data_IF_415223714548
#
_entry.id   IF_415223714548
#
_cell.length_a   1.000
_cell.length_b   1.000
_cell.length_c   1.000
_cell.angle_alpha   90.00
_cell.angle_beta   90.00
_cell.angle_gamma   90.00
#
_symmetry.space_group_name_H-M   'P 1'
#
loop_
_entity.id
_entity.type
_entity.pdbx_description
1 polymer ?
#
# COMPACT_ATOMS: atom_id res chain seq x y z
N UNK A 1 -89.41 -69.08 -56.93
CA UNK A 1 -88.44 -69.17 -55.90
C UNK A 1 -87.05 -68.42 -56.34
N UNK A 2 -87.01 -68.22 -57.71
CA UNK A 2 -86.18 -67.21 -58.48
C UNK A 2 -86.40 -65.66 -58.22
N UNK A 3 -87.52 -65.48 -58.33
CA UNK A 3 -87.63 -63.73 -57.89
C UNK A 3 -87.32 -63.18 -56.51
N UNK A 4 -87.59 -64.56 -55.75
CA UNK A 4 -87.45 -63.95 -53.76
C UNK A 4 -85.67 -64.64 -53.84
N UNK A 5 -84.82 -65.17 -55.18
CA UNK A 5 -83.61 -65.03 -54.81
C UNK A 5 -82.78 -63.94 -55.18
N UNK A 6 -83.54 -63.32 -56.13
CA UNK A 6 -83.01 -62.54 -57.27
C UNK A 6 -83.13 -60.95 -56.11
N UNK A 7 -84.35 -60.50 -55.57
CA UNK A 7 -84.58 -59.35 -54.60
C UNK A 7 -83.61 -58.97 -53.55
N UNK A 8 -82.96 -61.01 -53.29
CA UNK A 8 -82.58 -60.66 -51.73
C UNK A 8 -80.94 -60.74 -52.10
N UNK A 9 -80.65 -60.97 -53.64
CA UNK A 9 -79.08 -60.50 -54.09
C UNK A 9 -79.02 -59.12 -53.92
N UNK A 10 -80.20 -58.55 -54.62
CA UNK A 10 -80.12 -56.88 -55.24
C UNK A 10 -79.71 -56.37 -53.53
N UNK A 11 -81.21 -56.56 -52.78
CA UNK A 11 -80.51 -56.15 -51.71
C UNK A 11 -79.41 -56.33 -50.77
N UNK A 12 -79.07 -57.48 -50.67
CA UNK A 12 -77.25 -57.54 -50.71
C UNK A 12 -75.98 -56.66 -51.15
N UNK A 13 -76.41 -56.51 -52.30
CA UNK A 13 -75.55 -55.95 -53.31
C UNK A 13 -75.70 -54.47 -53.04
N UNK A 14 -76.86 -54.13 -52.73
CA UNK A 14 -77.00 -52.32 -52.41
C UNK A 14 -77.10 -52.29 -50.93
N UNK A 15 -76.64 -53.46 -49.83
CA UNK A 15 -76.04 -52.89 -48.85
C UNK A 15 -74.58 -52.75 -49.24
N UNK A 16 -73.67 -54.09 -49.33
CA UNK A 16 -72.52 -54.18 -49.66
C UNK A 16 -71.86 -52.75 -50.35
N UNK A 17 -72.43 -52.50 -51.38
CA UNK A 17 -72.27 -50.73 -52.27
C UNK A 17 -72.07 -49.66 -51.01
N UNK A 18 -73.40 -49.71 -49.81
CA UNK A 18 -73.37 -49.20 -48.87
C UNK A 18 -72.31 -49.14 -47.92
N UNK A 19 -72.21 -50.39 -47.42
CA UNK A 19 -71.04 -50.40 -46.75
C UNK A 19 -69.57 -50.55 -47.31
N UNK A 20 -69.18 -50.63 -48.02
CA UNK A 20 -67.95 -50.52 -48.41
C UNK A 20 -67.05 -48.86 -48.13
N UNK A 21 -67.92 -48.57 -48.93
CA UNK A 21 -67.08 -46.33 -48.44
C UNK A 21 -67.33 -46.52 -46.97
N UNK A 22 -68.35 -47.00 -45.73
CA UNK A 22 -67.58 -47.02 -44.80
C UNK A 22 -66.61 -47.87 -43.92
N UNK A 23 -66.40 -49.01 -44.75
CA UNK A 23 -65.27 -49.13 -44.59
C UNK A 23 -64.08 -49.07 -45.04
N UNK A 24 -64.05 -48.22 -45.94
CA UNK A 24 -62.38 -47.03 -46.57
C UNK A 24 -62.90 -46.41 -45.23
N UNK A 25 -63.51 -45.62 -45.20
CA UNK A 25 -63.71 -44.28 -44.29
C UNK A 25 -62.94 -44.73 -42.73
N UNK A 26 -62.72 -45.81 -42.56
CA UNK A 26 -63.06 -46.33 -41.41
C UNK A 26 -61.25 -46.60 -40.74
N UNK A 27 -60.60 -47.55 -42.04
CA UNK A 27 -59.30 -47.56 -42.66
C UNK A 27 -58.62 -46.59 -42.57
N UNK A 28 -58.97 -45.51 -43.24
CA UNK A 28 -57.83 -44.57 -43.13
C UNK A 28 -58.06 -43.55 -41.83
N UNK A 29 -59.17 -43.68 -40.88
CA UNK A 29 -59.07 -43.29 -40.08
C UNK A 29 -58.45 -43.96 -39.19
N UNK A 30 -58.38 -44.99 -38.72
CA UNK A 30 -57.58 -45.90 -38.30
C UNK A 30 -55.90 -45.86 -38.33
N UNK A 31 -55.55 -45.70 -39.72
CA UNK A 31 -54.29 -45.09 -39.68
C UNK A 31 -53.75 -43.53 -39.45
N UNK A 32 -55.03 -42.62 -39.71
CA UNK A 32 -54.52 -41.68 -39.18
C UNK A 32 -54.42 -41.51 -37.94
N UNK A 33 -54.81 -42.18 -36.71
CA UNK A 33 -55.15 -42.23 -35.44
C UNK A 33 -53.83 -43.07 -35.39
N UNK A 34 -53.43 -43.78 -36.29
CA UNK A 34 -52.27 -44.65 -35.22
C UNK A 34 -51.00 -43.83 -35.75
N UNK A 35 -50.97 -43.30 -37.18
CA UNK A 35 -49.76 -41.78 -37.10
C UNK A 35 -49.84 -40.64 -35.99
N UNK A 36 -50.92 -40.37 -35.82
CA UNK A 36 -51.22 -39.24 -34.76
C UNK A 36 -50.68 -39.60 -33.03
N UNK A 37 -50.63 -41.04 -33.10
CA UNK A 37 -50.39 -41.68 -31.99
C UNK A 37 -48.77 -42.10 -31.18
N UNK A 38 -48.47 -42.04 -32.59
CA UNK A 38 -46.78 -42.28 -32.64
C UNK A 38 -46.48 -41.19 -32.82
N UNK A 39 -46.97 -39.68 -33.01
CA UNK A 39 -46.50 -38.57 -33.20
C UNK A 39 -46.65 -37.67 -31.85
N UNK A 40 -47.81 -38.48 -31.00
CA UNK A 40 -48.06 -38.10 -29.51
C UNK A 40 -46.59 -38.72 -28.82
N UNK A 41 -46.39 -39.93 -29.03
CA UNK A 41 -45.73 -40.87 -27.94
C UNK A 41 -43.92 -40.38 -28.64
N UNK A 42 -43.48 -39.78 -30.09
CA UNK A 42 -42.31 -39.19 -29.67
C UNK A 42 -42.35 -37.73 -29.43
N UNK A 43 -43.16 -37.08 -29.29
CA UNK A 43 -43.37 -36.05 -28.57
C UNK A 43 -43.66 -35.51 -26.85
N UNK A 44 -43.90 -36.80 -26.49
CA UNK A 44 -44.13 -37.08 -25.34
C UNK A 44 -43.10 -37.56 -24.76
N UNK A 45 -41.93 -38.62 -25.62
CA UNK A 45 -40.61 -38.86 -25.19
C UNK A 45 -39.45 -37.24 -25.38
N UNK A 46 -39.80 -36.73 -26.38
CA UNK A 46 -38.98 -35.61 -26.44
C UNK A 46 -39.02 -34.54 -24.96
N UNK A 47 -40.41 -34.74 -25.05
CA UNK A 47 -40.20 -33.45 -23.60
C UNK A 47 -40.31 -33.88 -21.94
N UNK A 48 -39.84 -35.40 -22.22
CA UNK A 48 -39.57 -36.19 -20.71
C UNK A 48 -37.95 -35.85 -20.93
N UNK A 49 -37.79 -36.31 -21.86
CA UNK A 49 -35.95 -35.82 -22.21
C UNK A 49 -35.45 -34.12 -21.89
N UNK A 50 -36.17 -33.71 -22.43
CA UNK A 50 -35.87 -32.51 -21.81
C UNK A 50 -36.66 -31.91 -20.58
N UNK A 51 -37.21 -32.41 -20.34
CA UNK A 51 -37.90 -32.48 -18.51
C UNK A 51 -36.22 -32.84 -17.74
N UNK A 52 -36.15 -34.02 -17.76
CA UNK A 52 -34.59 -34.43 -17.43
C UNK A 52 -33.68 -33.64 -17.21
N UNK A 53 -33.09 -32.97 -18.49
CA UNK A 53 -31.87 -32.06 -19.01
C UNK A 53 -32.13 -30.88 -17.90
N UNK A 54 -33.04 -30.41 -18.12
CA UNK A 54 -33.72 -29.09 -17.25
C UNK A 54 -33.35 -29.48 -15.78
N UNK A 55 -33.86 -30.40 -15.28
CA UNK A 55 -33.34 -30.83 -13.81
C UNK A 55 -32.12 -30.92 -13.18
N UNK A 56 -31.28 -31.69 -14.37
CA UNK A 56 -29.87 -31.97 -14.04
C UNK A 56 -29.26 -30.37 -14.19
N UNK A 57 -29.65 -29.80 -15.08
CA UNK A 57 -29.29 -28.14 -15.58
C UNK A 57 -29.27 -27.33 -13.83
N UNK A 58 -30.53 -27.61 -13.43
CA UNK A 58 -31.27 -26.77 -12.23
C UNK A 58 -30.48 -27.56 -10.74
N UNK A 59 -29.94 -28.70 -11.04
CA UNK A 59 -29.55 -29.51 -9.36
C UNK A 59 -27.63 -29.07 -9.24
N UNK A 60 -27.18 -28.76 -11.08
CA UNK A 60 -25.99 -28.13 -11.36
C UNK A 60 -25.48 -26.92 -10.53
N UNK A 61 -27.10 -25.85 -11.48
CA UNK A 61 -26.84 -24.07 -10.85
C UNK A 61 -27.03 -24.20 -9.50
N UNK A 62 -27.86 -25.09 -8.35
CA UNK A 62 -28.46 -25.09 -7.36
C UNK A 62 -26.98 -24.63 -6.54
N UNK A 63 -25.93 -26.35 -6.80
CA UNK A 63 -24.79 -26.39 -6.19
C UNK A 63 -23.99 -25.15 -6.72
N UNK A 64 -24.08 -24.85 -7.72
CA UNK A 64 -22.94 -23.51 -8.09
C UNK A 64 -23.46 -22.40 -7.07
N UNK A 65 -24.68 -21.94 -7.27
CA UNK A 65 -25.30 -20.67 -6.27
C UNK A 65 -25.18 -21.02 -4.72
N UNK A 66 -24.90 -22.12 -3.96
CA UNK A 66 -24.76 -23.06 -2.78
C UNK A 66 -23.33 -21.95 -2.49
N UNK A 67 -22.46 -22.63 -3.59
CA UNK A 67 -21.07 -22.37 -3.26
C UNK A 67 -20.43 -21.11 -3.85
N UNK A 68 -21.27 -20.16 -4.45
CA UNK A 68 -20.73 -18.57 -4.31
C UNK A 68 -21.45 -17.78 -3.49
N UNK A 69 -23.00 -18.26 -3.02
CA UNK A 69 -23.20 -17.87 -1.51
C UNK A 69 -22.19 -18.12 -0.47
N UNK A 70 -21.81 -19.05 -0.43
CA UNK A 70 -20.55 -19.33 0.84
C UNK A 70 -19.30 -18.46 0.73
N UNK A 71 -18.85 -18.02 -0.82
CA UNK A 71 -17.81 -17.56 -0.74
C UNK A 71 -18.00 -16.34 -0.70
N UNK A 72 -18.81 -15.81 -1.15
CA UNK A 72 -20.28 -14.38 -0.79
C UNK A 72 -19.65 -13.91 0.81
N UNK A 73 -20.08 -15.27 1.63
CA UNK A 73 -20.73 -14.53 3.45
C UNK A 73 -18.98 -14.75 3.58
N UNK A 74 -17.96 -15.35 2.73
CA UNK A 74 -16.62 -15.52 3.75
C UNK A 74 -15.96 -13.72 2.93
N UNK A 75 -16.17 -13.79 1.81
CA UNK A 75 -15.42 -12.36 1.78
C UNK A 75 -16.53 -11.16 2.43
N UNK A 76 -17.30 -11.06 2.68
CA UNK A 76 -18.01 -10.69 3.36
C UNK A 76 -17.24 -10.39 5.27
N UNK A 77 -17.21 -11.57 5.59
CA UNK A 77 -16.40 -11.41 7.00
C UNK A 77 -15.11 -10.95 6.89
N UNK A 78 -14.38 -10.82 5.56
CA UNK A 78 -12.94 -10.42 5.72
C UNK A 78 -13.12 -8.78 5.31
N UNK A 79 -13.92 -8.64 4.69
CA UNK A 79 -14.31 -6.99 4.42
C UNK A 79 -14.31 -6.41 6.17
N UNK A 80 -15.61 -7.10 6.59
CA UNK A 80 -15.19 -6.54 8.07
C UNK A 80 -14.46 -6.27 9.05
N UNK A 81 -13.53 -7.77 8.53
CA UNK A 81 -12.35 -7.39 9.30
C UNK A 81 -11.49 -6.48 9.23
N UNK A 82 -11.35 -6.32 7.75
CA UNK A 82 -10.42 -5.27 7.40
C UNK A 82 -10.79 -3.82 7.61
N UNK A 83 -11.77 -3.40 7.95
CA UNK A 83 -12.62 -2.33 7.90
C UNK A 83 -12.45 -1.86 9.03
N UNK A 84 -12.14 -2.89 10.42
CA UNK A 84 -12.10 -2.41 11.65
C UNK A 84 -10.44 -2.22 11.84
N UNK A 85 -9.63 -3.17 11.45
CA UNK A 85 -8.44 -3.01 11.52
C UNK A 85 -7.92 -1.65 10.63
N UNK A 86 -8.58 -1.25 9.60
CA UNK A 86 -8.39 0.49 9.11
C UNK A 86 -8.78 1.44 10.22
N UNK A 87 -9.91 1.06 10.75
CA UNK A 87 -10.46 1.94 11.66
C UNK A 87 -9.00 1.68 12.95
N UNK A 88 -8.82 0.77 13.29
CA UNK A 88 -7.43 0.61 14.59
C UNK A 88 -6.46 1.48 14.36
N UNK A 89 -5.73 0.90 12.83
CA UNK A 89 -4.50 1.58 12.49
C UNK A 89 -4.86 3.69 12.39
N UNK A 90 -6.27 3.72 12.28
CA UNK A 90 -5.87 5.48 12.07
C UNK A 90 -5.77 5.77 13.23
N UNK A 91 -6.54 5.51 13.99
CA UNK A 91 -6.23 6.07 15.63
C UNK A 91 -5.24 5.90 16.20
N UNK A 92 -4.33 4.19 16.15
CA UNK A 92 -2.80 4.47 16.42
C UNK A 92 -2.22 5.55 15.80
N UNK A 93 -2.42 5.69 14.15
CA UNK A 93 -1.82 6.98 13.60
C UNK A 93 -2.04 8.31 14.22
N UNK A 94 -2.89 8.51 14.71
CA UNK A 94 -3.74 9.85 15.47
C UNK A 94 -3.06 9.86 16.19
N UNK A 95 -2.54 8.88 17.09
CA UNK A 95 -2.20 9.08 18.90
C UNK A 95 -0.79 8.85 18.47
N UNK A 96 -0.23 8.27 17.60
CA UNK A 96 1.21 8.56 17.18
C UNK A 96 1.81 10.07 16.86
N UNK A 97 1.03 10.69 15.88
CA UNK A 97 0.96 12.01 15.32
C UNK A 97 1.16 12.98 16.68
N UNK A 98 0.44 12.82 17.78
CA UNK A 98 -0.22 13.59 18.75
C UNK A 98 1.03 13.27 19.41
N UNK A 99 1.40 12.32 19.87
CA UNK A 99 3.02 12.17 20.82
C UNK A 99 4.10 12.45 20.36
N UNK A 100 4.06 12.30 18.80
CA UNK A 100 5.69 13.49 18.42
C UNK A 100 5.35 14.89 18.57
N UNK A 101 4.44 15.51 17.94
CA UNK A 101 3.98 16.51 18.38
C UNK A 101 4.18 17.05 19.79
N UNK A 102 3.57 16.57 20.49
CA UNK A 102 3.91 16.59 22.03
C UNK A 102 5.58 17.01 22.54
N UNK A 103 5.86 15.69 21.93
CA UNK A 103 7.61 15.70 21.98
C UNK A 103 8.70 16.46 21.16
N UNK A 104 8.09 17.11 20.34
CA UNK A 104 8.73 17.83 19.10
C UNK A 104 8.40 19.73 19.63
N UNK A 105 7.42 19.84 20.29
CA UNK A 105 6.96 21.31 21.01
C UNK A 105 7.82 21.21 22.41
N UNK A 106 8.31 20.24 23.34
CA UNK A 106 8.91 20.30 24.39
C UNK A 106 10.40 20.02 24.32
N UNK A 107 11.09 19.64 22.94
CA UNK A 107 12.42 19.53 22.80
C UNK A 107 12.61 21.45 22.56
N UNK A 108 11.65 21.63 21.04
CA UNK A 108 11.50 23.09 21.09
C UNK A 108 11.44 24.14 22.11
N UNK A 109 11.33 23.29 23.11
CA UNK A 109 11.21 24.80 24.32
C UNK A 109 12.80 24.72 25.17
N UNK A 110 12.88 23.49 25.48
CA UNK A 110 14.09 23.00 25.71
C UNK A 110 15.61 23.57 24.92
N UNK A 111 15.28 23.67 23.81
CA UNK A 111 16.46 24.35 22.35
C UNK A 111 16.32 26.18 22.86
N UNK A 112 15.19 26.50 23.18
CA UNK A 112 14.80 28.08 23.22
C UNK A 112 15.53 28.52 24.62
N UNK A 113 15.87 27.75 25.57
CA UNK A 113 15.98 27.57 26.83
C UNK A 113 17.53 27.90 26.64
N UNK A 114 17.93 26.68 25.82
CA UNK A 114 19.30 26.54 25.28
C UNK A 114 20.09 28.06 24.41
N UNK A 115 19.59 28.46 23.80
CA UNK A 115 20.00 29.46 22.78
C UNK A 115 19.32 30.72 23.39
N UNK A 116 18.88 30.86 24.59
CA UNK A 116 19.13 32.16 25.89
C UNK A 116 20.46 32.09 26.63
N UNK A 117 20.71 31.16 26.86
CA UNK A 117 21.99 30.43 27.49
C UNK A 117 22.77 30.98 26.74
N UNK A 118 23.34 30.82 25.66
CA UNK A 118 24.33 30.91 24.74
C UNK A 118 24.51 32.05 24.43
N UNK A 119 22.93 32.82 23.92
CA UNK A 119 23.22 34.39 23.87
C UNK A 119 23.76 35.45 25.22
N UNK A 120 23.47 34.53 26.00
CA UNK A 120 24.22 35.67 27.57
C UNK A 120 25.39 35.40 27.26
N UNK A 121 26.13 33.98 27.67
CA UNK A 121 27.52 34.04 27.02
C UNK A 121 28.33 34.61 26.47
N UNK A 122 27.80 34.58 25.06
CA UNK A 122 28.23 35.40 24.12
C UNK A 122 28.59 37.45 24.71
N UNK A 123 27.27 37.36 25.18
CA UNK A 123 27.15 38.57 25.84
C UNK A 123 28.76 39.14 26.54
N UNK A 124 28.84 38.57 27.42
CA UNK A 124 29.71 37.98 28.36
C UNK A 124 31.42 38.14 28.02
N UNK A 125 31.48 37.26 26.99
CA UNK A 125 32.40 36.78 26.06
C UNK A 125 33.56 38.11 25.34
N UNK A 126 31.97 38.97 24.97
CA UNK A 126 32.04 39.97 24.05
C UNK A 126 32.82 41.10 24.79
N UNK A 127 32.55 41.58 26.53
CA UNK A 127 32.66 42.45 27.13
C UNK A 127 33.96 42.01 27.53
N UNK A 128 34.45 40.62 27.90
CA UNK A 128 35.70 40.61 28.39
C UNK A 128 36.76 40.77 27.53
N UNK A 129 36.25 40.21 26.17
CA UNK A 129 37.28 40.73 25.17
C UNK A 129 37.70 41.97 24.88
N UNK A 130 36.32 43.01 24.95
CA UNK A 130 36.41 44.28 24.51
C UNK A 130 37.59 45.01 25.99
N UNK A 131 37.60 44.75 27.49
CA UNK A 131 37.91 44.85 28.72
C UNK A 131 40.05 44.58 27.88
N UNK A 132 39.80 43.23 27.64
CA UNK A 132 41.33 42.82 27.41
C UNK A 132 42.07 43.59 26.47
N UNK A 133 41.45 44.15 25.42
CA UNK A 133 42.08 44.79 24.34
C UNK A 133 42.90 45.82 24.40
N UNK A 134 42.36 46.69 25.05
CA UNK A 134 43.24 47.87 25.47
C UNK A 134 44.07 47.52 26.74
N UNK A 135 44.34 46.85 27.51
CA UNK A 135 45.08 46.10 28.64
C UNK A 135 46.29 45.61 27.44
N UNK A 136 46.13 44.57 26.73
CA UNK A 136 47.21 43.87 25.98
C UNK A 136 47.42 44.86 25.19
N UNK A 137 47.20 45.73 24.78
CA UNK A 137 48.06 47.22 23.51
C UNK A 137 48.52 47.95 24.37
N UNK A 138 48.47 48.35 25.95
CA UNK A 138 49.32 49.19 26.76
C UNK A 138 50.51 48.08 27.26
N UNK A 139 50.57 46.64 27.72
CA UNK A 139 51.55 46.17 28.06
C UNK A 139 52.76 46.32 26.71
N UNK A 140 52.06 45.76 25.40
CA UNK A 140 52.40 45.63 24.10
C UNK A 140 53.59 46.91 24.22
N UNK A 141 53.13 48.61 24.26
CA UNK A 141 54.04 49.70 23.99
C UNK A 141 54.44 50.13 25.29
N UNK A 142 54.09 49.83 26.56
CA UNK A 142 54.83 50.14 27.74
C UNK A 142 56.41 49.36 27.82
N UNK A 143 56.85 47.98 27.19
CA UNK A 143 57.76 47.38 27.23
C UNK A 143 59.03 48.08 26.71
N UNK A 144 59.16 49.06 26.70
CA UNK A 144 60.68 49.73 26.09
C UNK A 144 61.60 50.29 27.37
N UNK A 145 61.24 50.36 28.40
CA UNK A 145 61.96 50.31 29.66
C UNK A 145 62.76 49.40 30.47
N UNK A 146 63.76 49.29 30.89
CA UNK A 146 64.76 48.44 31.74
C UNK A 146 64.36 47.27 32.64
N UNK A 147 62.97 48.04 33.28
CA UNK A 147 62.63 46.81 34.17
C UNK A 147 61.75 46.13 32.79
N UNK A 148 61.91 45.27 32.15
CA UNK A 148 61.47 44.58 31.70
C UNK A 148 60.84 42.91 32.26
N UNK A 149 59.55 43.07 32.84
CA UNK A 149 58.84 42.17 33.36
C UNK A 149 59.22 41.43 32.13
N UNK A 150 59.12 40.15 32.08
CA UNK A 150 59.40 39.10 31.09
C UNK A 150 58.34 38.81 30.17
N UNK A 151 57.93 39.63 29.46
CA UNK A 151 56.66 39.89 28.21
C UNK A 151 56.29 38.62 27.98
N UNK A 152 57.55 37.96 27.20
CA UNK A 152 57.38 36.75 26.49
C UNK A 152 56.82 35.56 28.16
N UNK A 153 56.97 35.39 28.82
CA UNK A 153 56.29 34.96 30.25
C UNK A 153 54.76 35.42 30.35
N UNK A 154 54.85 36.35 30.38
CA UNK A 154 53.39 36.92 30.42
C UNK A 154 52.29 36.87 29.38
N UNK A 155 52.96 36.91 28.54
CA UNK A 155 52.29 36.50 27.02
C UNK A 155 52.06 34.92 26.74
N UNK A 156 52.68 33.57 27.46
CA UNK A 156 52.59 32.52 27.58
C UNK A 156 51.82 31.92 28.69
N UNK A 157 51.57 32.83 29.67
CA UNK A 157 50.49 32.78 30.65
C UNK A 157 48.71 33.44 30.02
N UNK A 158 48.97 34.42 28.99
CA UNK A 158 47.61 35.02 28.66
C UNK A 158 47.40 34.22 27.66
N UNK A 159 48.26 33.20 26.63
CA UNK A 159 48.19 32.71 25.54
C UNK A 159 47.41 30.77 25.73
N UNK A 160 47.63 30.91 27.50
CA UNK A 160 47.12 29.36 27.80
C UNK A 160 45.40 29.79 27.84
N UNK A 161 44.85 31.13 28.22
CA UNK A 161 43.88 31.37 28.63
C UNK A 161 42.79 31.00 27.27
N UNK A 162 43.09 31.68 26.48
CA UNK A 162 42.70 31.77 24.87
C UNK A 162 42.76 29.95 24.20
N UNK A 163 43.87 29.36 24.82
CA UNK A 163 43.69 27.88 24.21
C UNK A 163 42.93 26.83 24.87
N UNK A 164 42.84 27.29 26.25
CA UNK A 164 41.97 26.93 27.29
C UNK A 164 40.35 27.00 26.80
N UNK A 165 40.13 28.28 26.60
CA UNK A 165 39.05 28.43 26.24
C UNK A 165 38.39 28.17 25.02
N UNK A 166 39.20 27.87 23.70
CA UNK A 166 39.00 27.28 22.66
C UNK A 166 38.41 25.74 22.48
N UNK A 167 39.47 25.41 23.55
CA UNK A 167 39.52 23.70 24.00
C UNK A 167 37.71 23.42 24.71
N UNK A 168 37.54 24.54 25.55
CA UNK A 168 36.21 24.20 26.30
C UNK A 168 35.27 24.47 25.41
N UNK A 169 35.31 25.39 24.40
CA UNK A 169 34.40 25.82 23.15
C UNK A 169 34.51 24.54 22.22
N UNK A 170 35.39 23.77 21.79
CA UNK A 170 35.07 22.72 21.15
C UNK A 170 34.75 21.54 21.65
N UNK A 171 35.29 21.19 22.95
CA UNK A 171 34.96 20.28 24.22
C UNK A 171 32.77 20.52 24.04
N UNK A 172 32.15 21.47 23.89
CA UNK A 172 30.78 21.99 24.01
C UNK A 172 30.00 21.96 23.00
N UNK A 173 31.18 21.77 21.89
CA UNK A 173 30.38 21.45 20.45
C UNK A 173 30.45 20.31 20.29
N UNK A 174 31.40 19.42 20.77
CA UNK A 174 31.08 18.09 20.68
C UNK A 174 29.93 17.24 21.60
N UNK A 175 29.63 18.46 22.58
CA UNK A 175 28.90 17.74 23.52
C UNK A 175 27.69 17.91 22.52
N UNK A 176 27.51 19.08 22.23
CA UNK A 176 26.03 19.50 21.64
C UNK A 176 26.17 18.85 20.57
N UNK A 177 26.71 18.53 19.43
CA UNK A 177 26.58 17.32 18.49
C UNK A 177 25.99 15.80 18.84
N UNK A 178 26.97 15.83 20.06
CA UNK A 178 26.27 14.30 20.68
C UNK A 178 24.80 14.10 20.94
N UNK A 179 24.14 15.60 21.54
CA UNK A 179 22.68 15.34 21.96
C UNK A 179 22.16 15.90 20.60
N UNK A 180 22.25 16.45 19.96
CA UNK A 180 21.36 16.41 18.85
C UNK A 180 21.32 15.13 18.18
N UNK A 181 22.42 14.12 18.16
CA UNK A 181 23.03 12.26 17.52
C UNK A 181 21.73 11.78 18.41
N UNK A 182 21.74 12.03 19.63
CA UNK A 182 21.01 11.33 20.59
C UNK A 182 19.39 11.61 20.40
N UNK A 183 18.92 12.99 20.23
CA UNK A 183 17.55 13.19 19.59
C UNK A 183 17.36 12.96 18.85
N UNK A 184 18.27 12.64 17.42
CA UNK A 184 17.50 12.33 16.51
C UNK A 184 17.31 10.60 16.14
N UNK A 185 18.64 10.04 17.39
CA UNK A 185 18.19 8.25 17.43
C UNK A 185 16.80 8.11 17.95
N UNK A 186 16.44 9.05 18.97
CA UNK A 186 15.72 8.89 19.50
C UNK A 186 14.16 9.42 18.88
N UNK A 187 14.05 10.12 17.92
CA UNK A 187 13.08 10.10 17.01
C UNK A 187 12.86 9.25 16.30
N UNK A 188 13.91 8.90 15.54
CA UNK A 188 13.81 7.46 14.37
C UNK A 188 14.64 6.42 14.74
N UNK A 189 13.99 5.60 15.42
CA UNK A 189 15.14 4.43 16.49
C UNK A 189 15.04 3.10 15.51
N UNK A 190 14.54 3.54 14.29
CA UNK A 190 14.87 2.19 13.10
C UNK A 190 16.06 3.02 12.01
N UNK A 191 16.20 3.97 12.10
CA UNK A 191 17.68 4.40 11.44
C UNK A 191 18.83 4.17 12.08
N UNK A 192 19.87 3.02 11.83
CA UNK A 192 21.07 3.01 11.71
C UNK A 192 22.00 4.57 11.75
N UNK A 193 22.46 5.22 12.65
CA UNK A 193 23.22 6.57 12.95
C UNK A 193 24.38 6.24 13.16
N UNK A 194 25.40 6.31 13.14
CA UNK A 194 26.62 6.43 13.95
C UNK A 194 27.65 7.92 13.99
N UNK A 195 28.10 8.26 15.47
CA UNK A 195 28.49 9.23 15.55
C UNK A 195 29.62 8.73 14.34
N UNK A 196 30.56 9.99 13.93
CA UNK A 196 31.75 9.87 13.31
C UNK A 196 32.80 10.70 14.52
N UNK A 197 33.96 10.41 14.64
CA UNK A 197 34.54 10.29 15.53
C UNK A 197 35.80 11.20 15.32
N UNK A 198 35.78 12.73 15.82
CA UNK A 198 36.33 13.96 15.52
C UNK A 198 35.65 14.85 14.54
N UNK A 199 34.53 15.11 14.26
CA UNK A 199 33.83 16.17 13.71
C UNK A 199 34.14 17.34 14.38
N UNK A 200 33.94 17.06 15.14
CA UNK A 200 34.41 18.92 16.38
C UNK A 200 35.74 18.97 16.29
N UNK A 201 36.61 17.98 16.27
CA UNK A 201 38.05 17.71 16.16
C UNK A 201 38.94 19.00 14.98
N UNK A 202 37.96 20.13 14.31
CA UNK A 202 38.65 21.20 13.66
C UNK A 202 38.54 20.34 12.17
N UNK A 203 37.54 19.71 11.88
CA UNK A 203 37.01 19.34 10.37
C UNK A 203 37.48 21.09 9.79
N UNK A 204 37.95 21.05 8.98
CA UNK A 204 38.15 22.62 8.05
C UNK A 204 36.49 23.21 7.37
N UNK A 205 36.34 24.05 7.08
CA UNK A 205 35.29 24.62 6.91
C UNK A 205 34.95 23.45 5.44
N UNK A 206 36.15 23.60 4.46
CA UNK A 206 35.61 23.11 2.92
C UNK A 206 35.49 21.49 3.28
N UNK A 207 35.91 20.30 4.17
CA UNK A 207 35.37 19.27 4.93
C UNK A 207 34.10 19.11 5.88
N UNK A 208 34.05 20.22 6.56
CA UNK A 208 32.47 20.18 6.93
C UNK A 208 31.43 20.25 5.94
N UNK A 209 31.54 21.60 4.98
CA UNK A 209 31.04 21.46 3.59
C UNK A 209 30.96 20.36 2.48
N UNK A 210 32.09 19.47 2.60
CA UNK A 210 31.60 17.99 1.90
C UNK A 210 30.85 17.44 2.44
N UNK A 211 31.19 16.94 3.77
CA UNK A 211 30.10 16.00 4.80
C UNK A 211 28.95 16.44 4.38
N UNK A 212 28.61 17.35 4.68
CA UNK A 212 27.39 18.81 3.69
C UNK A 212 26.38 18.35 3.00
N UNK A 213 27.12 18.36 1.70
CA UNK A 213 26.62 18.20 0.44
C UNK A 213 26.43 16.57 0.56
N UNK A 214 27.45 15.52 1.17
CA UNK A 214 27.28 13.87 1.06
C UNK A 214 26.11 14.06 1.42
N UNK A 215 25.87 14.50 2.99
CA UNK A 215 24.55 14.07 3.49
C UNK A 215 23.38 14.44 2.85
N UNK A 216 23.38 15.66 1.98
CA UNK A 216 22.30 16.10 1.23
C UNK A 216 22.00 15.27 0.11
N UNK A 217 23.18 14.76 -0.52
CA UNK A 217 22.85 13.89 -1.76
C UNK A 217 22.19 12.59 -1.20
N UNK A 218 23.12 11.96 -0.04
CA UNK A 218 21.82 10.97 0.42
C UNK A 218 20.92 11.05 1.27
N UNK A 219 20.22 12.21 0.96
CA UNK A 219 19.01 12.56 1.83
C UNK A 219 17.58 12.22 0.68
N UNK A 220 18.60 13.03 -0.98
CA UNK A 220 18.03 12.92 -1.78
C UNK A 220 17.42 12.24 -2.59
N UNK A 221 18.75 11.42 -2.17
CA UNK A 221 18.38 9.79 -2.97
C UNK A 221 17.61 8.72 -2.18
N UNK A 222 17.40 8.80 -0.22
CA UNK A 222 16.57 8.26 -0.29
C UNK A 222 15.38 8.89 -0.39
N UNK A 223 14.84 10.15 -0.23
CA UNK A 223 13.30 10.60 -0.49
C UNK A 223 13.03 10.63 -2.24
N UNK A 224 14.04 10.25 -2.81
CA UNK A 224 13.77 9.69 -4.41
C UNK A 224 13.29 8.00 -4.31
N UNK A 225 14.00 7.37 -3.75
CA UNK A 225 13.78 5.67 -3.05
C UNK A 225 12.57 5.59 -2.91
N UNK A 226 11.94 6.26 -1.52
CA UNK A 226 10.73 6.51 -0.96
C UNK A 226 9.69 7.09 -2.05
N UNK A 227 10.21 8.11 -2.69
CA UNK A 227 8.68 8.39 -3.69
C UNK A 227 8.36 7.23 -4.94
N UNK A 228 10.10 6.62 -5.60
CA UNK A 228 9.83 5.57 -6.55
C UNK A 228 9.20 4.21 -6.02
N UNK A 229 9.48 3.78 -4.56
CA UNK A 229 8.42 2.92 -3.83
C UNK A 229 7.14 3.55 -4.11
N UNK A 230 6.56 4.39 -3.39
CA UNK A 230 5.33 4.77 -3.41
C UNK A 230 4.93 4.91 -4.80
N UNK A 231 5.54 5.21 -5.72
CA UNK A 231 4.64 4.85 -7.77
C UNK A 231 4.95 3.56 -8.04
N UNK A 232 5.94 2.60 -7.50
CA UNK A 232 5.51 1.14 -8.01
C UNK A 232 4.55 0.89 -7.03
N UNK A 233 4.46 1.04 -6.19
CA UNK A 233 3.11 0.53 -5.42
C UNK A 233 1.74 0.48 -5.81
N UNK A 234 1.54 1.49 -7.11
CA UNK A 234 0.54 1.60 -7.84
C UNK A 234 0.27 0.40 -8.28
N UNK A 235 -1.15 -0.11 -7.82
CA UNK A 235 -1.40 -1.34 -8.01
C UNK A 235 -2.00 -1.40 -9.36
N UNK A 236 -1.58 -2.04 -10.33
CA UNK A 236 -1.71 -2.34 -11.30
C UNK A 236 -3.02 -3.88 -11.34
N UNK A 237 -4.12 -3.45 -11.48
CA UNK A 237 -4.73 -4.46 -10.97
C UNK A 237 -4.33 -5.78 -12.22
N UNK A 238 -3.74 -7.08 -11.72
CA UNK A 238 -3.41 -7.90 -12.68
C UNK A 238 -4.82 -8.82 -12.93
N UNK A 239 -5.26 -8.38 -14.51
CA UNK A 239 -6.24 -8.45 -15.07
C UNK A 239 -6.03 -9.98 -15.52
N UNK A 240 -7.75 -10.80 -15.50
CA UNK A 240 -7.15 -12.14 -15.57
C UNK A 240 -6.35 -12.92 -16.91
N UNK A 241 -5.30 -13.90 -16.23
CA UNK A 241 -4.98 -14.64 -17.74
C UNK A 241 -5.79 -15.50 -18.04
N UNK A 242 -5.99 -14.75 -19.43
CA UNK A 242 -6.96 -15.84 -20.33
C UNK A 242 -6.34 -16.46 -21.62
N UNK A 243 -5.56 -17.49 -21.21
CA UNK A 243 -4.84 -18.38 -21.96
C UNK A 243 -5.13 -19.48 -22.24
N UNK A 244 -6.34 -19.71 -22.93
CA UNK A 244 -5.83 -21.18 -24.16
C UNK A 244 -7.43 -21.18 -25.24
N UNK A 245 -7.15 -20.26 -25.89
CA UNK A 245 -8.02 -21.12 -27.59
C UNK A 245 -7.03 -21.82 -28.47
N UNK A 246 -7.07 -23.06 -28.33
CA UNK A 246 -6.64 -23.96 -29.32
C UNK A 246 -6.45 -23.06 -30.79
N UNK A 247 -5.41 -23.59 -31.88
CA UNK A 247 -5.32 -23.33 -33.31
C UNK A 247 -6.15 -24.30 -33.64
N UNK A 248 -7.33 -24.13 -34.09
CA UNK A 248 -8.13 -25.28 -35.63
C UNK A 248 -7.21 -24.74 -36.72
N UNK A 249 -6.58 -25.77 -36.89
CA UNK A 249 -6.03 -25.81 -38.36
C UNK A 249 -7.56 -26.68 -39.32
N UNK A 250 -8.16 -26.13 -40.54
CA UNK A 250 -8.81 -26.09 -41.10
C UNK A 250 -7.81 -27.04 -42.41
N UNK A 251 -8.13 -28.37 -42.74
CA UNK A 251 -8.51 -29.25 -44.32
C UNK A 251 -9.83 -29.98 -44.29
#
# INVERSE_FOLDING_TARGET
IVNRIHLRNEAKTATLERLVPHLGTLEATRSLLHETKELATKNEHDLRNRIAELQESNFELSGSSKVQAAKISQLEKQIQTLENDKAELARQRDLALKEVEDRKIKSQTQFDVLVGKIKKLEGARDEVANVAVPIVQAMFLNNNGPSALDASEIFDKLRVAPDIYFKNIKEAGSMGASMALAMTKSLYPRVDIDAIDGFADGTSEEAALDLISNAQKAADKIAADVVERFQDTDLRPTGPDISDDEKTDTD
#
